data_IF_296941745303
#
_entry.id   IF_296941745303
#
_cell.length_a   1.000
_cell.length_b   1.000
_cell.length_c   1.000
_cell.angle_alpha   90.00
_cell.angle_beta   90.00
_cell.angle_gamma   90.00
#
_symmetry.space_group_name_H-M   'P 1'
#
loop_
_entity.id
_entity.type
_entity.pdbx_description
1 polymer ?
#
# COMPACT_ATOMS: atom_id res chain seq x y z
N UNK A 1 40.18 -35.59 -59.41
CA UNK A 1 41.26 -35.15 -58.53
C UNK A 1 41.10 -34.29 -56.79
N UNK A 2 41.35 -34.84 -55.89
CA UNK A 2 41.46 -34.11 -54.32
C UNK A 2 40.23 -33.46 -53.94
N UNK A 3 40.02 -34.27 -52.87
CA UNK A 3 39.78 -34.00 -51.60
C UNK A 3 40.19 -31.94 -50.89
N UNK A 4 39.08 -32.10 -50.33
CA UNK A 4 38.81 -31.52 -49.09
C UNK A 4 37.48 -31.24 -47.99
N UNK A 5 37.05 -31.77 -47.31
CA UNK A 5 35.98 -31.90 -46.58
C UNK A 5 35.77 -30.83 -45.11
N UNK A 6 34.58 -29.96 -45.36
CA UNK A 6 34.10 -29.82 -43.96
C UNK A 6 32.23 -29.43 -43.82
N UNK A 7 31.78 -30.43 -43.53
CA UNK A 7 30.44 -30.65 -43.08
C UNK A 7 29.55 -30.28 -42.07
N UNK A 8 28.47 -28.80 -42.29
CA UNK A 8 27.58 -29.18 -41.63
C UNK A 8 26.21 -28.69 -42.08
N UNK A 9 25.23 -29.39 -42.19
CA UNK A 9 24.39 -29.99 -43.39
C UNK A 9 23.31 -28.84 -42.93
N UNK A 10 22.65 -28.72 -44.77
CA UNK A 10 21.19 -28.29 -45.04
C UNK A 10 19.98 -29.52 -44.86
N UNK A 11 19.08 -28.83 -44.73
CA UNK A 11 17.75 -29.56 -45.52
C UNK A 11 16.69 -30.40 -44.79
N UNK A 12 15.39 -29.92 -44.47
CA UNK A 12 14.49 -30.34 -44.13
C UNK A 12 13.59 -31.86 -44.17
N UNK A 13 13.08 -32.52 -43.85
CA UNK A 13 11.71 -33.24 -44.11
C UNK A 13 10.77 -34.09 -43.07
N UNK A 14 9.68 -32.98 -42.97
CA UNK A 14 8.05 -33.74 -42.79
C UNK A 14 7.59 -34.23 -41.72
N UNK A 15 6.45 -33.98 -41.17
CA UNK A 15 5.07 -34.70 -40.96
C UNK A 15 5.09 -35.85 -40.02
N UNK A 16 3.86 -36.14 -38.87
CA UNK A 16 2.71 -36.17 -38.96
C UNK A 16 2.24 -36.88 -37.34
N UNK A 17 1.10 -35.87 -36.85
CA UNK A 17 0.28 -36.25 -35.79
C UNK A 17 -0.62 -36.61 -36.08
N UNK A 18 -1.26 -37.78 -36.08
CA UNK A 18 -2.54 -39.11 -36.23
C UNK A 18 -3.36 -38.42 -35.53
N UNK A 19 -5.00 -37.91 -35.64
CA UNK A 19 -5.94 -37.15 -35.14
C UNK A 19 -6.53 -38.96 -35.05
N UNK A 20 -6.55 -39.69 -34.44
CA UNK A 20 -7.67 -40.78 -34.57
C UNK A 20 -9.01 -40.01 -33.23
N UNK A 21 -9.96 -39.94 -34.27
CA UNK A 21 -11.57 -39.00 -33.03
C UNK A 21 -11.97 -40.64 -32.17
N UNK A 22 -11.70 -40.75 -31.20
CA UNK A 22 -13.12 -41.68 -30.78
C UNK A 22 -13.97 -40.48 -29.64
N UNK A 23 -15.44 -41.33 -30.13
CA UNK A 23 -16.34 -40.01 -30.14
C UNK A 23 -16.48 -40.56 -28.21
N UNK A 24 -16.63 -39.73 -27.45
CA UNK A 24 -17.69 -39.39 -26.37
C UNK A 24 -17.18 -39.61 -24.92
N UNK A 25 -16.11 -38.88 -24.38
CA UNK A 25 -15.88 -38.89 -22.92
C UNK A 25 -15.47 -37.01 -22.48
N UNK A 26 -16.21 -36.44 -21.95
CA UNK A 26 -16.02 -34.84 -21.84
C UNK A 26 -15.19 -34.59 -20.07
N UNK A 27 -13.73 -34.99 -20.51
CA UNK A 27 -12.98 -34.64 -19.36
C UNK A 27 -12.43 -33.51 -19.66
N UNK A 28 -12.56 -32.35 -19.63
CA UNK A 28 -11.81 -31.27 -19.46
C UNK A 28 -10.59 -31.47 -18.77
N UNK A 29 -9.36 -31.22 -19.51
CA UNK A 29 -8.09 -31.74 -19.18
C UNK A 29 -7.69 -30.12 -19.00
N UNK A 30 -7.78 -29.78 -17.50
CA UNK A 30 -7.03 -28.33 -17.38
C UNK A 30 -5.54 -28.08 -17.72
N UNK A 31 -4.92 -27.87 -18.83
CA UNK A 31 -3.41 -27.64 -19.15
C UNK A 31 -2.93 -25.86 -18.30
N UNK A 32 -2.58 -26.12 -17.07
CA UNK A 32 -1.71 -25.24 -16.46
C UNK A 32 -0.56 -24.41 -16.90
N UNK A 33 -1.21 -23.63 -17.06
CA UNK A 33 -0.93 -22.27 -17.86
C UNK A 33 0.02 -21.21 -17.10
N UNK A 34 0.75 -21.43 -16.68
CA UNK A 34 2.03 -20.51 -16.04
C UNK A 34 2.82 -19.97 -16.79
N UNK A 35 2.37 -18.53 -17.11
CA UNK A 35 3.23 -17.41 -18.26
C UNK A 35 3.74 -17.05 -17.65
N UNK A 36 4.80 -17.64 -17.98
CA UNK A 36 6.58 -16.90 -17.56
C UNK A 36 6.26 -15.20 -17.81
N UNK A 37 6.42 -14.29 -16.64
CA UNK A 37 7.24 -13.05 -17.04
C UNK A 37 8.05 -12.63 -17.77
N UNK A 38 7.79 -12.09 -18.65
CA UNK A 38 8.95 -10.95 -19.32
C UNK A 38 9.39 -10.01 -18.78
N UNK A 39 10.93 -10.46 -18.55
CA UNK A 39 11.69 -8.89 -17.97
C UNK A 39 12.49 -8.81 -18.86
N UNK A 40 12.45 -7.23 -19.61
CA UNK A 40 12.80 -6.62 -20.57
C UNK A 40 14.12 -6.67 -19.89
N UNK A 41 15.18 -7.17 -20.29
CA UNK A 41 16.55 -6.48 -20.48
C UNK A 41 16.74 -6.26 -21.24
N UNK A 42 17.26 -4.94 -20.59
CA UNK A 42 18.14 -3.94 -21.65
C UNK A 42 19.82 -4.23 -21.38
N UNK A 43 20.29 -4.61 -22.25
CA UNK A 43 21.54 -5.18 -22.46
C UNK A 43 21.75 -3.61 -23.65
N UNK A 44 22.30 -2.74 -22.79
CA UNK A 44 23.23 -1.82 -23.43
C UNK A 44 24.58 -1.49 -23.25
N UNK A 45 25.57 -2.31 -24.09
CA UNK A 45 26.66 -2.79 -24.52
C UNK A 45 26.94 -0.93 -25.24
N UNK A 46 27.58 -0.53 -24.29
CA UNK A 46 28.01 0.49 -25.06
C UNK A 46 29.71 0.38 -25.23
N UNK A 47 30.16 0.08 -26.24
CA UNK A 47 31.14 0.26 -26.30
C UNK A 47 32.25 1.38 -26.75
N UNK A 48 32.81 1.90 -25.67
CA UNK A 48 33.61 3.37 -26.35
C UNK A 48 35.03 3.09 -24.54
N UNK A 49 36.30 3.00 -25.18
CA UNK A 49 37.31 2.50 -24.30
C UNK A 49 37.15 3.32 -23.26
N UNK A 50 37.79 2.66 -22.37
CA UNK A 50 38.44 3.44 -20.95
C UNK A 50 38.11 3.88 -19.92
N UNK A 51 38.05 3.65 -18.49
CA UNK A 51 37.82 3.35 -17.79
C UNK A 51 36.20 2.46 -16.79
N UNK A 52 36.23 1.60 -15.85
CA UNK A 52 34.52 1.09 -15.95
C UNK A 52 34.81 1.98 -14.85
N UNK A 53 33.85 3.07 -14.86
CA UNK A 53 33.36 3.33 -13.48
C UNK A 53 32.09 2.58 -13.03
N UNK A 54 31.72 1.91 -12.31
CA UNK A 54 30.40 1.42 -11.86
C UNK A 54 29.74 1.73 -11.39
N UNK A 55 29.04 2.88 -12.19
CA UNK A 55 28.01 3.44 -12.23
C UNK A 55 26.67 2.70 -11.25
N UNK A 56 26.58 3.32 -9.91
CA UNK A 56 25.61 2.69 -8.78
C UNK A 56 24.51 3.25 -9.19
N UNK A 57 23.94 2.06 -10.37
CA UNK A 57 22.49 2.08 -9.97
C UNK A 57 21.64 2.55 -8.86
N UNK A 58 21.12 3.72 -8.96
CA UNK A 58 20.31 3.77 -7.63
C UNK A 58 19.09 3.05 -7.84
N UNK A 59 19.30 2.69 -6.33
CA UNK A 59 18.19 1.85 -5.57
C UNK A 59 18.30 0.09 -6.84
N UNK A 60 19.85 -0.55 -6.48
CA UNK A 60 19.93 -1.80 -6.51
C UNK A 60 18.90 -3.32 -6.27
N UNK A 61 18.14 -4.16 -6.83
CA UNK A 61 17.26 -4.93 -6.49
C UNK A 61 18.75 -5.92 -5.80
N UNK A 62 18.63 -6.07 -4.48
CA UNK A 62 19.64 -7.21 -4.32
C UNK A 62 19.40 -8.51 -4.48
N UNK A 63 19.68 -9.52 -5.73
CA UNK A 63 18.91 -10.48 -5.97
C UNK A 63 19.73 -11.63 -5.03
N UNK A 64 18.44 -12.22 -4.09
CA UNK A 64 18.85 -13.13 -3.47
C UNK A 64 18.66 -14.35 -3.86
N UNK A 65 19.90 -15.15 -4.54
CA UNK A 65 19.97 -16.28 -5.02
C UNK A 65 19.29 -17.11 -3.71
N UNK A 66 18.05 -17.28 -3.49
CA UNK A 66 17.72 -18.27 -2.56
C UNK A 66 17.41 -19.69 -3.61
N UNK A 67 17.85 -20.44 -3.67
CA UNK A 67 17.64 -22.17 -4.22
C UNK A 67 16.25 -22.18 -3.54
N UNK A 68 14.96 -22.00 -4.50
CA UNK A 68 13.67 -22.26 -4.14
C UNK A 68 13.53 -23.61 -4.50
N UNK A 69 14.24 -24.25 -3.96
CA UNK A 69 14.01 -25.28 -4.25
C UNK A 69 12.48 -26.06 -3.50
N UNK A 70 11.21 -25.74 -3.64
CA UNK A 70 10.17 -26.37 -3.63
C UNK A 70 10.05 -27.25 -3.79
N UNK A 71 10.28 -28.89 -2.64
CA UNK A 71 9.56 -30.19 -2.77
C UNK A 71 8.52 -30.35 -3.07
N UNK A 72 7.61 -30.01 -4.28
CA UNK A 72 6.18 -29.66 -4.35
C UNK A 72 5.73 -30.93 -4.07
N UNK A 73 5.04 -31.48 -2.85
CA UNK A 73 4.50 -32.85 -3.47
C UNK A 73 2.80 -32.46 -3.54
N UNK A 74 2.09 -33.20 -4.46
CA UNK A 74 0.92 -32.78 -4.67
C UNK A 74 -0.35 -32.48 -4.00
N UNK A 75 -0.01 -33.01 -2.87
CA UNK A 75 -0.55 -32.95 -1.70
C UNK A 75 -0.57 -31.23 -0.60
N UNK A 76 0.76 -30.86 -1.04
CA UNK A 76 1.12 -29.85 -0.41
C UNK A 76 0.51 -28.55 -1.22
N UNK A 77 0.70 -28.45 -2.67
CA UNK A 77 -0.14 -27.99 -3.27
C UNK A 77 -1.71 -27.88 -3.41
N UNK A 78 -2.37 -28.54 -2.79
CA UNK A 78 -3.80 -29.08 -2.90
C UNK A 78 -4.13 -28.23 -1.25
N UNK A 79 -3.56 -28.34 -0.71
CA UNK A 79 -3.58 -27.89 0.89
C UNK A 79 -3.80 -26.45 0.41
N UNK A 80 -2.67 -25.80 -0.25
CA UNK A 80 -2.43 -24.42 -0.30
C UNK A 80 -3.30 -23.82 -1.13
N UNK A 81 -3.86 -24.28 -2.24
CA UNK A 81 -4.92 -24.22 -2.69
C UNK A 81 -6.43 -23.61 -2.33
N UNK A 82 -6.67 -24.79 -1.52
CA UNK A 82 -7.66 -24.84 -0.31
C UNK A 82 -7.94 -23.39 0.63
N UNK A 83 -6.58 -22.93 1.36
CA UNK A 83 -6.30 -22.18 1.75
C UNK A 83 -6.64 -20.91 1.36
N UNK A 84 -5.64 -20.96 0.18
CA UNK A 84 -6.01 -19.75 -0.81
C UNK A 84 -7.26 -19.79 -1.16
N UNK A 85 -8.20 -20.39 -1.73
CA UNK A 85 -9.47 -20.22 -2.04
C UNK A 85 -10.40 -19.88 -0.84
N UNK A 86 -9.88 -20.66 0.60
CA UNK A 86 -10.47 -20.23 1.01
C UNK A 86 -10.52 -18.29 1.97
N UNK A 87 -9.49 -17.86 1.93
CA UNK A 87 -8.90 -16.37 2.19
C UNK A 87 -9.46 -15.28 1.06
N UNK A 88 -9.48 -16.24 -0.69
CA UNK A 88 -9.88 -15.42 -1.34
C UNK A 88 -11.66 -15.08 -1.42
N UNK A 89 -12.18 -16.17 -0.84
CA UNK A 89 -13.30 -16.18 -0.74
C UNK A 89 -14.39 -15.07 0.40
N UNK A 90 -13.56 -15.00 1.01
CA UNK A 90 -14.03 -14.59 2.30
C UNK A 90 -12.74 -13.32 3.11
N UNK A 91 -13.22 -12.23 2.26
CA UNK A 91 -12.34 -11.16 2.92
C UNK A 91 -13.25 -10.17 3.26
N UNK A 92 -12.85 -9.98 4.60
CA UNK A 92 -13.39 -8.99 5.71
C UNK A 92 -12.64 -7.52 5.97
N UNK A 93 -13.11 -6.73 5.02
CA UNK A 93 -12.32 -5.16 4.41
C UNK A 93 -12.92 -4.38 5.89
N UNK A 94 -12.08 -4.15 6.62
CA UNK A 94 -12.17 -2.60 8.09
C UNK A 94 -12.75 -1.40 7.37
N UNK A 95 -14.27 -1.60 8.17
CA UNK A 95 -14.54 0.21 7.88
C UNK A 95 -14.04 1.26 8.05
N UNK A 96 -13.02 1.24 6.76
CA UNK A 96 -11.92 2.43 7.35
C UNK A 96 -12.19 3.72 6.22
N UNK A 97 -12.61 5.22 6.65
CA UNK A 97 -12.55 6.22 5.60
C UNK A 97 -12.71 7.13 6.42
N UNK A 98 -11.31 8.55 5.66
CA UNK A 98 -11.00 9.63 5.89
C UNK A 98 -11.43 10.95 5.10
N UNK A 99 -11.99 10.74 4.12
CA UNK A 99 -11.96 11.63 2.98
C UNK A 99 -13.55 11.30 1.98
N UNK A 100 -13.64 11.84 0.65
CA UNK A 100 -14.47 11.50 -0.15
C UNK A 100 -15.16 9.99 -0.68
N UNK A 101 -13.19 9.46 -0.80
CA UNK A 101 -13.26 7.63 -1.01
C UNK A 101 -14.32 7.01 -0.56
N UNK A 102 -14.61 7.35 1.00
CA UNK A 102 -15.38 6.35 2.07
C UNK A 102 -16.71 6.49 1.12
N UNK A 103 -17.27 7.81 0.58
CA UNK A 103 -18.96 7.20 -0.17
C UNK A 103 -18.98 6.72 -1.75
N UNK A 104 -17.91 6.27 -2.11
CA UNK A 104 -17.82 5.51 -3.08
C UNK A 104 -17.90 3.87 -2.71
N UNK A 105 -16.97 4.39 -1.28
CA UNK A 105 -16.56 2.83 -0.75
C UNK A 105 -18.35 2.20 0.08
N UNK A 106 -19.15 3.13 0.38
CA UNK A 106 -20.15 2.84 1.45
C UNK A 106 -21.47 2.98 0.61
N UNK A 107 -21.28 3.42 -0.98
CA UNK A 107 -22.22 3.11 -2.05
C UNK A 107 -21.99 1.36 -2.79
N UNK A 108 -20.82 0.64 -2.05
CA UNK A 108 -21.08 -0.63 -2.47
C UNK A 108 -21.62 -1.42 -1.77
N UNK A 109 -21.14 -1.26 -0.10
CA UNK A 109 -22.41 -1.64 0.78
C UNK A 109 -23.94 -1.36 0.57
N UNK A 110 -24.55 -0.13 -0.18
CA UNK A 110 -25.61 -0.70 -0.68
C UNK A 110 -26.10 -1.62 -1.71
N UNK A 111 -27.52 -1.97 -1.89
CA UNK A 111 -28.07 -2.86 -2.89
C UNK A 111 -28.26 -2.19 -4.01
N UNK A 112 -27.14 -1.32 -4.90
CA UNK A 112 -27.15 -1.24 -6.44
C UNK A 112 -25.87 -2.24 -6.53
N UNK A 113 -24.65 -2.26 -5.94
CA UNK A 113 -23.26 -2.87 -6.04
C UNK A 113 -23.04 -4.15 -5.30
N UNK A 114 -23.86 -4.56 -4.09
CA UNK A 114 -23.60 -5.71 -3.39
C UNK A 114 -22.65 -6.01 -2.85
N UNK A 115 -21.89 -5.20 -2.33
CA UNK A 115 -20.70 -6.01 -1.92
C UNK A 115 -20.42 -7.16 -1.12
N UNK A 116 -21.35 -8.10 -0.61
CA UNK A 116 -21.60 -8.99 0.03
C UNK A 116 -21.71 -10.05 -0.71
N UNK A 117 -22.08 -10.15 -2.10
CA UNK A 117 -21.87 -11.32 -3.11
C UNK A 117 -20.68 -11.68 -3.64
N UNK A 118 -19.13 -10.54 -3.36
CA UNK A 118 -18.45 -10.90 -3.28
C UNK A 118 -17.75 -12.23 -2.15
N UNK A 119 -18.05 -11.94 -1.17
CA UNK A 119 -17.80 -12.54 0.41
C UNK A 119 -17.49 -11.51 0.97
N UNK A 120 -17.38 -10.14 0.81
CA UNK A 120 -16.85 -8.84 1.77
C UNK A 120 -17.63 -8.10 2.73
N UNK A 121 -17.87 -8.53 3.98
CA UNK A 121 -18.30 -8.37 4.70
C UNK A 121 -17.39 -7.49 5.57
N UNK A 122 -18.33 -5.89 5.21
CA UNK A 122 -17.58 -4.88 6.31
C UNK A 122 -17.63 -5.28 7.99
N UNK A 123 -16.14 -5.01 8.42
CA UNK A 123 -15.68 -5.08 9.92
C UNK A 123 -15.21 -3.73 10.48
N UNK A 124 -16.17 -3.03 11.70
CA UNK A 124 -15.74 -1.86 11.91
C UNK A 124 -14.27 -2.34 13.40
N UNK A 125 -14.02 -3.57 13.47
CA UNK A 125 -12.65 -3.56 14.46
C UNK A 125 -12.19 -4.05 13.48
N UNK A 126 -10.51 -3.78 14.00
CA UNK A 126 -9.30 -4.13 13.10
C UNK A 126 -9.22 -5.38 13.44
N UNK A 127 -9.69 -6.43 14.82
CA UNK A 127 -8.92 -7.73 15.06
C UNK A 127 -9.75 -8.55 14.09
N UNK A 128 -10.88 -7.96 13.60
CA UNK A 128 -11.84 -8.74 12.89
C UNK A 128 -11.85 -8.75 11.25
N UNK A 129 -10.99 -7.82 10.93
CA UNK A 129 -10.87 -7.17 9.25
C UNK A 129 -9.51 -8.02 9.07
N UNK A 130 -9.28 -8.51 7.49
CA UNK A 130 -8.20 -8.55 7.12
C UNK A 130 -7.56 -8.09 5.77
N UNK A 131 -8.49 -7.21 5.37
CA UNK A 131 -8.27 -6.50 4.09
C UNK A 131 -8.51 -4.84 4.96
N UNK A 132 -8.08 -3.95 4.34
CA UNK A 132 -7.68 -2.84 4.50
C UNK A 132 -7.77 -1.61 3.46
N UNK A 133 -8.63 -1.46 3.25
CA UNK A 133 -9.57 -0.50 2.29
C UNK A 133 -9.21 1.21 2.41
N UNK A 134 -7.56 1.50 2.27
CA UNK A 134 -7.63 3.12 2.67
C UNK A 134 -8.20 4.16 1.43
N UNK A 135 -9.83 4.17 2.05
CA UNK A 135 -10.57 4.84 1.66
C UNK A 135 -10.01 6.76 1.45
N UNK A 136 -9.49 7.14 1.49
CA UNK A 136 -9.41 9.16 1.12
C UNK A 136 -7.87 9.34 2.24
N UNK A 137 -7.72 10.80 2.10
CA UNK A 137 -6.59 11.28 2.32
C UNK A 137 -6.12 11.54 3.71
N UNK A 138 -4.90 10.95 3.92
CA UNK A 138 -4.50 10.39 5.69
C UNK A 138 -3.28 11.80 5.60
N UNK A 139 -3.74 12.31 6.16
CA UNK A 139 -2.67 13.22 7.26
C UNK A 139 -1.97 12.99 7.83
N UNK A 140 -1.42 13.88 8.66
CA UNK A 140 -0.60 13.87 9.47
C UNK A 140 -0.45 13.43 10.44
N UNK A 141 -2.11 13.65 11.23
CA UNK A 141 -2.15 13.24 12.46
C UNK A 141 -3.12 11.83 12.37
N UNK A 142 -3.36 11.85 11.22
CA UNK A 142 -4.41 10.78 11.04
C UNK A 142 -2.87 9.62 10.84
N UNK A 143 -2.00 9.44 10.02
CA UNK A 143 -1.05 8.73 10.02
C UNK A 143 -0.66 7.79 11.03
N UNK A 144 -0.24 8.18 12.05
CA UNK A 144 0.05 7.33 13.20
C UNK A 144 -0.89 6.05 13.89
N UNK A 145 -1.99 6.78 13.63
CA UNK A 145 -3.47 5.98 13.68
C UNK A 145 -3.61 4.69 12.93
N UNK A 146 -3.55 5.17 11.14
CA UNK A 146 -3.48 4.28 10.32
C UNK A 146 -2.70 3.25 10.70
N UNK A 147 -1.31 3.67 11.29
CA UNK A 147 -0.18 2.27 11.41
C UNK A 147 -0.72 1.33 12.24
N UNK A 148 -1.42 2.31 13.34
CA UNK A 148 -1.59 1.24 14.63
C UNK A 148 -2.91 0.27 14.33
N UNK A 149 -3.87 1.07 13.75
CA UNK A 149 -4.92 -0.18 12.90
C UNK A 149 -4.28 -0.88 12.14
N UNK A 150 -3.51 -0.77 11.46
CA UNK A 150 -2.65 -2.28 10.45
C UNK A 150 -1.79 -2.73 11.35
N UNK A 151 -1.45 -2.24 12.27
CA UNK A 151 -1.00 -3.50 13.47
C UNK A 151 -1.65 -4.44 14.19
N UNK A 152 -2.86 -3.81 14.53
CA UNK A 152 -3.93 -4.79 15.37
C UNK A 152 -4.69 -5.24 14.34
N UNK A 153 -4.26 -5.24 13.20
CA UNK A 153 -4.94 -6.79 12.16
C UNK A 153 -4.49 -7.87 11.96
N UNK A 154 -4.97 -9.20 12.55
CA UNK A 154 -4.44 -10.13 12.23
C UNK A 154 -3.35 -10.37 10.96
N UNK A 155 -2.65 -11.66 11.11
CA UNK A 155 -2.21 -12.09 9.48
C UNK A 155 -3.22 -12.90 9.27
N UNK A 156 -3.28 -13.55 7.82
CA UNK A 156 -2.94 -12.64 6.85
C UNK A 156 -3.46 -11.18 6.58
N UNK A 157 -3.59 -9.95 6.20
CA UNK A 157 -3.60 -8.86 5.78
C UNK A 157 -3.44 -7.83 4.82
N UNK A 158 -4.13 -7.64 3.84
CA UNK A 158 -3.71 -6.86 2.95
C UNK A 158 -3.95 -5.61 2.54
N UNK A 159 -3.61 -4.61 2.39
CA UNK A 159 -3.81 -3.14 1.86
C UNK A 159 -4.13 -2.98 0.08
N UNK A 160 -5.13 -2.10 -0.12
CA UNK A 160 -5.49 -1.72 -1.14
C UNK A 160 -5.31 -0.45 -0.90
N UNK A 161 -4.69 0.78 -1.63
CA UNK A 161 -5.00 2.30 -1.91
C UNK A 161 -6.14 2.53 -2.79
N UNK A 162 -6.82 3.30 -2.23
CA UNK A 162 -7.92 3.47 -2.76
C UNK A 162 -8.13 4.96 -3.02
N UNK A 163 -7.90 5.65 -4.40
CA UNK A 163 -7.66 7.60 -5.17
C UNK A 163 -6.42 7.79 -4.89
N UNK A 164 -6.40 9.03 -5.63
CA UNK A 164 -5.29 9.58 -5.91
C UNK A 164 -4.49 9.92 -4.40
N UNK A 165 -5.14 10.53 -3.74
CA UNK A 165 -5.05 10.91 -2.18
C UNK A 165 -3.80 10.20 -1.59
N UNK A 166 -3.84 8.68 -1.60
CA UNK A 166 -3.22 7.26 -1.16
C UNK A 166 -2.24 6.88 -2.12
N UNK A 167 -2.54 7.25 -3.11
CA UNK A 167 -1.21 6.61 -4.44
C UNK A 167 0.14 7.72 -4.31
N UNK A 168 -0.26 9.20 -4.25
CA UNK A 168 0.88 10.17 -4.56
C UNK A 168 0.34 11.15 -3.54
N UNK A 169 -0.15 11.40 -2.77
CA UNK A 169 -1.09 12.53 -2.57
C UNK A 169 -1.84 13.30 -2.84
N UNK A 170 -2.42 12.94 -4.56
CA UNK A 170 -2.89 13.60 -5.81
C UNK A 170 -3.08 14.60 -5.67
N UNK A 171 -4.13 15.85 -5.27
CA UNK A 171 -4.30 17.21 -5.43
C UNK A 171 -3.61 17.40 -4.16
N UNK A 172 -3.53 17.23 -3.43
CA UNK A 172 -2.59 17.76 -2.50
C UNK A 172 -0.92 17.46 -2.35
N UNK A 173 -0.72 17.25 -3.52
CA UNK A 173 0.86 16.57 -3.55
C UNK A 173 1.00 17.51 -3.59
N UNK A 174 1.43 18.72 -4.36
CA UNK A 174 2.02 20.00 -4.24
C UNK A 174 2.18 20.94 -3.21
N UNK A 175 1.29 21.96 -2.87
CA UNK A 175 0.87 22.50 -2.19
C UNK A 175 0.83 22.15 -0.49
N UNK A 176 0.03 21.09 0.03
CA UNK A 176 -0.32 20.58 1.14
C UNK A 176 0.87 20.60 2.19
N UNK A 177 1.14 20.66 3.27
CA UNK A 177 1.69 20.61 4.31
C UNK A 177 1.50 19.48 5.07
N UNK A 178 0.22 19.22 5.50
CA UNK A 178 -0.26 18.44 6.27
C UNK A 178 -0.73 16.99 5.60
N UNK A 179 -0.72 16.92 4.60
CA UNK A 179 -1.00 15.40 3.45
C UNK A 179 0.15 14.34 3.61
N UNK A 180 -0.35 12.98 3.93
CA UNK A 180 0.75 12.18 3.63
C UNK A 180 0.60 12.04 1.83
N UNK A 181 1.77 12.20 1.69
CA UNK A 181 2.19 11.69 0.18
C UNK A 181 2.17 10.23 -0.13
N UNK A 182 1.37 9.50 -0.39
CA UNK A 182 1.12 8.41 -0.89
C UNK A 182 1.21 7.69 0.45
N UNK A 183 0.42 6.47 0.99
CA UNK A 183 0.11 5.55 2.05
C UNK A 183 1.49 4.56 2.04
N UNK A 184 2.19 4.23 1.04
CA UNK A 184 2.96 3.78 0.91
C UNK A 184 4.10 3.54 1.83
N UNK A 185 4.38 4.74 2.50
CA UNK A 185 5.33 5.53 3.65
C UNK A 185 5.04 5.00 4.90
N UNK A 186 4.06 3.96 5.02
CA UNK A 186 3.10 4.15 6.38
C UNK A 186 3.40 2.81 6.56
N UNK A 187 2.67 2.07 5.25
CA UNK A 187 2.24 0.26 4.81
C UNK A 187 1.97 0.07 3.52
N UNK A 188 2.62 -1.33 4.20
CA UNK A 188 2.89 -2.16 2.63
C UNK A 188 1.40 -2.07 1.69
N UNK A 189 1.76 -1.59 0.85
CA UNK A 189 0.09 -1.89 0.03
C UNK A 189 0.41 -2.62 -0.98
N UNK A 190 -0.71 -3.56 -1.57
CA UNK A 190 -0.92 -5.02 -2.32
C UNK A 190 -1.08 -4.18 -3.83
N UNK A 191 -2.43 -3.56 -3.89
CA UNK A 191 -3.15 -2.63 -5.13
C UNK A 191 -3.24 -1.00 -4.75
N UNK A 192 -2.71 -1.14 -5.87
CA UNK A 192 -3.23 0.48 -6.17
C UNK A 192 -4.33 0.86 -7.07
N UNK A 193 -5.67 1.65 -6.43
CA UNK A 193 -6.65 1.72 -7.30
C UNK A 193 -6.69 3.86 -7.70
N UNK A 194 -6.36 3.92 -8.83
CA UNK A 194 -6.16 5.52 -8.90
C UNK A 194 -8.00 6.09 -9.11
N UNK A 195 -8.55 7.55 -8.72
CA UNK A 195 -9.52 7.50 -9.34
C UNK A 195 -9.53 8.95 -7.83
N UNK A 196 -10.57 9.82 -8.62
CA UNK A 196 -10.60 10.77 -7.73
C UNK A 196 -12.55 11.75 -7.38
N UNK A 197 -13.11 10.71 -7.36
CA UNK A 197 -13.16 9.24 -6.41
C UNK A 197 -13.34 8.14 -7.42
N UNK A 198 -12.96 6.75 -7.16
CA UNK A 198 -13.06 5.69 -8.13
C UNK A 198 -14.57 5.24 -8.19
N UNK A 199 -14.68 5.33 -9.18
CA UNK A 199 -16.01 4.38 -9.35
C UNK A 199 -16.65 3.19 -8.72
N UNK A 200 -17.59 2.75 -8.10
CA UNK A 200 -17.52 1.38 -7.45
C UNK A 200 -17.70 0.36 -8.07
N UNK A 201 -17.78 -0.05 -9.71
CA UNK A 201 -17.16 -0.66 -10.50
C UNK A 201 -15.49 -0.82 -10.49
N UNK A 202 -14.75 0.28 -10.52
CA UNK A 202 -13.27 0.25 -10.18
C UNK A 202 -12.76 -0.17 -8.87
N UNK A 203 -13.60 -0.68 -7.74
CA UNK A 203 -12.82 -0.67 -6.80
C UNK A 203 -13.54 -2.05 -7.01
N UNK A 204 -14.17 -3.10 -7.32
CA UNK A 204 -14.61 -4.32 -7.43
C UNK A 204 -13.77 -4.75 -8.43
N UNK A 205 -13.17 -4.13 -8.85
CA UNK A 205 -12.01 -4.70 -10.38
C UNK A 205 -10.82 -4.82 -9.43
N UNK A 206 -10.39 -4.03 -8.28
CA UNK A 206 -9.54 -4.12 -7.77
C UNK A 206 -9.60 -4.94 -6.78
N UNK A 207 -10.53 -5.58 -6.61
CA UNK A 207 -10.85 -6.06 -5.34
C UNK A 207 -10.17 -7.88 -6.37
N UNK A 208 -11.14 -8.13 -7.02
CA UNK A 208 -10.85 -9.22 -8.26
C UNK A 208 -8.76 -9.20 -9.00
N UNK A 209 -8.85 -8.45 -8.42
CA UNK A 209 -6.90 -8.58 -8.76
C UNK A 209 -6.07 -8.30 -7.80
N UNK A 210 -6.79 -8.16 -6.18
CA UNK A 210 -6.52 -8.65 -5.26
C UNK A 210 -6.48 -10.49 -5.20
N UNK A 211 -8.33 -10.57 -4.89
CA UNK A 211 -8.20 -12.45 -5.46
C UNK A 211 -7.25 -12.95 -6.21
N UNK A 212 -6.86 -12.42 -7.71
CA UNK A 212 -5.78 -13.23 -8.35
C UNK A 212 -4.79 -13.19 -7.95
N UNK A 213 -4.19 -12.17 -7.06
CA UNK A 213 -2.52 -11.84 -6.49
C UNK A 213 -2.65 -12.76 -5.29
N UNK A 214 -3.63 -12.75 -4.32
CA UNK A 214 -3.80 -14.26 -3.14
C UNK A 214 -4.15 -15.67 -4.02
N UNK A 215 -4.48 -15.85 -5.02
CA UNK A 215 -4.36 -17.39 -5.69
C UNK A 215 -3.16 -17.68 -5.91
N UNK A 216 -1.95 -16.70 -6.21
CA UNK A 216 -0.70 -17.39 -6.05
C UNK A 216 0.37 -17.31 -5.15
N UNK A 217 -0.63 -16.67 -4.05
CA UNK A 217 0.77 -16.75 -3.05
C UNK A 217 0.76 -18.30 -2.37
N UNK A 218 2.42 -18.68 -1.82
CA UNK A 218 2.68 -19.61 -1.35
C UNK A 218 2.62 -19.30 0.30
N UNK A 219 2.28 -20.01 0.80
CA UNK A 219 1.59 -20.79 2.27
C UNK A 219 3.19 -20.04 3.16
N UNK A 220 3.91 -20.91 2.77
CA UNK A 220 5.61 -20.92 3.57
C UNK A 220 5.98 -19.59 3.10
N UNK A 221 6.49 -18.93 1.99
CA UNK A 221 6.66 -17.71 2.02
C UNK A 221 6.29 -16.51 2.86
N UNK A 222 4.98 -16.27 3.41
CA UNK A 222 4.77 -15.63 4.57
C UNK A 222 5.23 -15.81 5.66
N UNK A 223 5.55 -17.08 6.20
CA UNK A 223 5.73 -17.43 8.10
C UNK A 223 7.41 -16.89 7.95
N UNK A 224 8.09 -17.17 6.71
CA UNK A 224 9.25 -15.87 6.43
C UNK A 224 9.46 -14.34 6.23
N UNK A 225 8.17 -13.96 6.13
CA UNK A 225 8.06 -12.39 6.20
C UNK A 225 7.57 -11.67 7.73
N UNK A 226 7.55 -12.42 8.40
CA UNK A 226 7.29 -11.83 9.84
C UNK A 226 8.07 -10.80 10.41
N UNK A 227 8.00 -9.91 10.95
CA UNK A 227 8.38 -8.73 10.88
C UNK A 227 9.66 -9.13 12.40
N UNK A 228 10.31 -9.04 11.65
CA UNK A 228 12.11 -9.07 12.42
C UNK A 228 12.29 -8.04 13.38
N UNK A 229 12.38 -8.13 14.67
CA UNK A 229 12.61 -7.38 15.83
C UNK A 229 13.74 -7.14 15.09
N UNK A 230 14.40 -5.62 15.11
CA UNK A 230 15.61 -4.69 15.11
C UNK A 230 15.28 -3.90 16.00
N UNK A 231 15.50 -3.86 17.38
CA UNK A 231 15.23 -2.90 18.48
C UNK A 231 16.62 -2.25 18.52
N UNK A 232 16.82 -0.88 18.81
CA UNK A 232 17.92 -0.33 19.09
C UNK A 232 17.28 0.52 20.09
N UNK A 233 18.09 1.17 21.44
CA UNK A 233 17.90 1.33 22.93
C UNK A 233 18.80 2.64 22.88
N UNK A 234 18.59 4.26 22.21
CA UNK A 234 18.83 5.10 22.28
C UNK A 234 18.71 6.08 23.92
N UNK A 235 19.69 6.86 24.41
CA UNK A 235 19.17 7.76 25.45
C UNK A 235 18.93 9.13 24.89
N UNK A 236 18.12 10.02 25.40
CA UNK A 236 18.01 11.55 24.86
C UNK A 236 17.77 12.21 26.13
N UNK A 237 18.33 13.49 25.71
CA UNK A 237 18.38 14.74 26.15
C UNK A 237 16.99 15.47 26.45
N UNK A 238 15.50 15.13 25.59
CA UNK A 238 15.04 15.76 25.26
C UNK A 238 14.03 16.43 26.73
N UNK A 239 12.95 17.66 26.96
CA UNK A 239 12.37 17.68 27.84
C UNK A 239 11.12 16.84 28.06
N UNK A 240 10.27 16.64 29.16
CA UNK A 240 9.26 16.10 28.94
C UNK A 240 8.20 17.31 28.98
N UNK A 241 7.37 17.12 28.02
CA UNK A 241 6.26 18.56 27.91
C UNK A 241 5.22 18.00 28.59
N UNK A 242 4.19 18.73 29.31
CA UNK A 242 2.90 18.31 29.89
C UNK A 242 1.49 18.05 28.68
N UNK A 243 0.46 16.85 28.66
CA UNK A 243 -0.07 16.41 27.56
C UNK A 243 -1.27 17.93 27.36
N UNK A 244 -1.70 18.40 26.09
CA UNK A 244 -2.37 19.59 26.24
C UNK A 244 -3.71 18.51 25.72
N UNK A 245 -4.13 17.58 25.93
CA UNK A 245 -5.58 16.92 25.92
C UNK A 245 -5.73 16.26 26.98
N UNK A 246 -6.39 17.13 27.98
CA UNK A 246 -6.92 16.47 29.18
C UNK A 246 -8.30 16.10 29.50
N UNK A 247 -8.58 16.05 28.30
CA UNK A 247 -10.35 15.79 28.19
C UNK A 247 -11.41 16.45 29.09
N UNK A 248 -10.58 17.84 29.88
CA UNK A 248 -12.13 18.63 30.62
C UNK A 248 -12.44 19.84 29.82
N UNK A 249 -13.43 19.39 29.13
CA UNK A 249 -14.18 20.14 27.85
C UNK A 249 -14.97 21.12 28.48
N UNK A 250 -15.59 20.78 29.56
CA UNK A 250 -16.90 21.58 30.05
C UNK A 250 -15.83 22.59 31.18
N UNK A 251 -15.26 22.03 32.17
CA UNK A 251 -14.48 22.93 33.46
C UNK A 251 -14.04 23.77 32.65
N UNK A 252 -12.94 24.00 31.30
CA UNK A 252 -12.38 25.29 30.46
C UNK A 252 -13.43 26.00 30.22
N UNK A 253 -14.76 25.80 30.03
CA UNK A 253 -15.56 26.99 29.87
C UNK A 253 -16.28 27.56 30.79
N UNK A 254 -16.11 26.88 31.51
CA UNK A 254 -16.14 27.52 33.86
C UNK A 254 -15.51 28.27 33.74
N UNK A 255 -14.24 28.77 33.60
CA UNK A 255 -13.21 29.74 34.01
C UNK A 255 -12.94 30.83 33.28
N UNK A 256 -13.59 31.42 32.54
CA UNK A 256 -13.76 32.73 32.00
C UNK A 256 -15.03 33.48 32.00
N UNK A 257 -15.33 33.81 33.20
CA UNK A 257 -16.41 35.07 33.23
C UNK A 257 -15.58 36.16 32.81
N UNK A 258 -15.84 37.34 32.11
CA UNK A 258 -14.69 38.19 31.25
C UNK A 258 -14.15 38.89 32.59
N UNK A 259 -13.07 38.79 32.99
CA UNK A 259 -12.01 39.39 34.26
C UNK A 259 -12.21 41.06 33.81
N UNK A 260 -13.28 41.80 34.54
CA UNK A 260 -13.73 42.60 34.35
C UNK A 260 -12.54 42.94 35.56
N UNK A 261 -11.81 44.63 35.99
CA UNK A 261 -10.96 45.13 36.61
C UNK A 261 -9.99 43.56 37.25
N UNK A 262 -8.86 44.06 37.66
CA UNK A 262 -8.00 45.52 38.30
C UNK A 262 -6.93 45.49 37.65
N UNK A 263 -6.48 46.75 36.87
CA UNK A 263 -5.11 47.56 36.77
C UNK A 263 -4.55 47.84 37.70
N UNK A 264 -3.16 47.74 38.20
CA UNK A 264 -3.37 48.91 39.34
C UNK A 264 -2.57 50.07 38.95
N UNK A 265 -3.24 51.27 39.58
CA UNK A 265 -3.03 52.41 38.72
C UNK A 265 -1.82 53.14 38.58
N UNK A 266 -0.50 52.36 39.12
CA UNK A 266 0.78 53.52 39.43
C UNK A 266 1.65 53.02 37.73
N UNK A 267 1.34 52.47 37.17
CA UNK A 267 2.02 51.88 35.63
C UNK A 267 1.82 52.87 34.88
N UNK A 268 0.68 53.39 34.61
CA UNK A 268 0.00 54.61 33.86
C UNK A 268 0.39 55.69 33.56
N UNK A 269 1.10 56.20 34.72
CA UNK A 269 1.27 57.54 34.54
C UNK A 269 3.00 57.80 34.13
N UNK A 270 3.91 57.01 33.72
CA UNK A 270 5.27 56.64 33.81
C UNK A 270 5.37 56.75 32.12
N UNK A 271 4.51 56.19 31.00
CA UNK A 271 4.55 56.37 29.94
C UNK A 271 3.99 57.94 29.65
N UNK A 272 3.17 58.36 30.09
CA UNK A 272 2.92 59.96 29.47
C UNK A 272 4.25 61.14 29.50
N UNK A 273 5.09 60.71 30.23
CA UNK A 273 6.29 61.89 30.15
C UNK A 273 7.51 61.51 29.67
N UNK A 274 7.50 60.55 28.63
CA UNK A 274 8.95 60.70 27.36
C UNK A 274 8.94 60.72 26.41
N UNK A 275 7.48 61.15 25.99
CA UNK A 275 7.34 61.64 24.18
C UNK A 275 7.34 62.96 23.81
N UNK A 276 8.09 63.78 24.23
CA UNK A 276 8.09 65.47 23.78
C UNK A 276 8.99 65.31 21.92
N UNK A 277 8.96 66.41 21.45
CA UNK A 277 9.63 66.49 20.46
C UNK A 277 10.14 66.03 19.16
N UNK A 278 9.55 65.48 18.26
CA UNK A 278 10.28 65.87 16.61
C UNK A 278 9.32 66.35 15.76
N UNK A 279 8.82 67.51 15.25
CA UNK A 279 8.77 68.36 14.32
C UNK A 279 8.46 68.16 12.77
N UNK A 280 7.58 69.07 12.81
CA UNK A 280 6.83 69.03 11.16
C UNK A 280 8.46 69.78 10.56
N UNK A 281 8.06 68.80 9.32
CA UNK A 281 8.99 69.65 7.91
C UNK A 281 7.73 69.55 6.68
N UNK A 282 7.39 70.17 6.11
CA UNK A 282 6.64 70.70 5.30
C UNK A 282 6.62 69.76 3.86
#
# INVERSE_FOLDING_TARGET
MGNEFRCIRCICFYRSFHFRAYSNCWFSLCVAKRSIGMVLVSEYSNNKNNKIEIERVMNSVEFTLLDRITPNSVISTTSNDLSNWSRLSSLWPLLYGTSCCFIEFASLIGSRFDFDRYGLVPRSSPRQADLILTAGTVTMKMAPSLVRLYEQMPEPKYVIAMGACTITGGMFSTDSYSTVRGVDKLIPVDIYLPGCPPKPEAVIDAITKLRKKISWEIYEDRIKSQRKNRCFTIKHKFRVGRRIHTGNYNQGLLSKSPSISEIPPEKFFKYKNSVSSHELVN
#
